data_IF_790462572617
#
_entry.id   IF_790462572617
#
_cell.length_a   1.000
_cell.length_b   1.000
_cell.length_c   1.000
_cell.angle_alpha   90.00
_cell.angle_beta   90.00
_cell.angle_gamma   90.00
#
_symmetry.space_group_name_H-M   'P 1'
#
loop_
_entity.id
_entity.type
_entity.pdbx_description
1 polymer ?
#
# COMPACT_ATOMS: atom_id res chain seq x y z
N UNK A 1 15.17 -39.53 27.45
CA UNK A 1 14.54 -39.89 25.96
C UNK A 1 14.58 -38.53 25.51
N UNK A 2 14.84 -37.65 25.12
CA UNK A 2 14.78 -36.02 25.06
C UNK A 2 14.06 -36.03 23.50
N UNK A 3 12.80 -35.48 23.25
CA UNK A 3 11.94 -35.20 22.21
C UNK A 3 12.62 -34.26 21.73
N UNK A 4 13.26 -34.67 20.42
CA UNK A 4 12.97 -33.48 19.35
C UNK A 4 12.15 -32.93 18.31
N UNK A 5 11.86 -32.07 19.11
CA UNK A 5 10.64 -30.63 18.10
C UNK A 5 10.94 -30.45 17.11
N UNK A 6 10.46 -31.11 16.00
CA UNK A 6 11.06 -30.99 14.82
C UNK A 6 10.58 -29.17 14.29
N UNK A 7 11.37 -28.14 13.97
CA UNK A 7 11.03 -27.03 13.85
C UNK A 7 10.55 -27.18 11.77
N UNK A 8 9.70 -27.68 11.63
CA UNK A 8 9.05 -27.75 10.36
C UNK A 8 8.83 -26.51 9.64
N UNK A 9 9.31 -25.24 9.80
CA UNK A 9 9.40 -24.31 9.41
C UNK A 9 8.89 -24.21 7.82
N UNK A 10 7.87 -24.27 7.09
CA UNK A 10 8.15 -24.03 5.87
C UNK A 10 8.68 -22.83 4.81
N UNK A 11 9.66 -22.83 4.38
CA UNK A 11 9.77 -21.31 3.31
C UNK A 11 8.32 -21.32 2.87
N UNK A 12 8.11 -20.11 3.68
CA UNK A 12 7.03 -19.36 2.85
C UNK A 12 7.57 -18.31 2.16
N UNK A 13 7.33 -18.63 1.10
CA UNK A 13 7.51 -17.75 0.17
C UNK A 13 7.07 -16.42 0.26
N UNK A 14 8.01 -15.66 1.05
CA UNK A 14 7.40 -14.38 1.38
C UNK A 14 7.39 -13.37 0.13
N UNK A 15 6.77 -13.50 -0.87
CA UNK A 15 5.82 -12.88 -1.66
C UNK A 15 6.20 -11.60 -1.07
N UNK A 16 7.24 -10.21 -1.98
CA UNK A 16 7.36 -9.22 -1.00
C UNK A 16 5.58 -8.33 -0.68
N UNK A 17 5.06 -8.57 0.48
CA UNK A 17 4.08 -7.55 0.64
C UNK A 17 4.93 -6.11 1.14
N UNK A 18 4.31 -5.50 0.28
CA UNK A 18 4.37 -4.27 0.63
C UNK A 18 4.25 -3.16 1.69
N UNK A 19 4.33 -3.32 2.53
CA UNK A 19 3.75 -2.82 4.36
C UNK A 19 3.54 -1.46 3.74
N UNK A 20 1.95 -0.50 4.37
CA UNK A 20 2.24 0.79 4.28
C UNK A 20 2.78 1.08 5.47
N UNK A 21 3.50 2.67 5.49
CA UNK A 21 4.12 2.70 6.35
C UNK A 21 3.52 3.51 8.05
N UNK A 22 1.99 3.91 7.22
CA UNK A 22 0.87 4.89 7.97
C UNK A 22 -0.31 4.29 8.64
N UNK A 23 -0.04 2.27 8.41
CA UNK A 23 -1.06 1.49 8.67
C UNK A 23 -1.07 0.18 8.50
N UNK A 24 -1.26 -0.57 9.31
CA UNK A 24 -0.88 -2.50 8.69
C UNK A 24 -1.40 -2.89 8.19
N UNK A 25 -1.76 -1.86 6.89
CA UNK A 25 -2.60 -2.81 5.40
C UNK A 25 -1.00 -3.62 4.47
N UNK A 26 -1.37 -4.06 4.66
CA UNK A 26 -0.27 -5.14 3.30
C UNK A 26 -1.00 -5.37 1.87
N UNK A 27 -0.02 -4.79 0.94
CA UNK A 27 -0.51 -5.39 -0.26
C UNK A 27 0.76 -6.11 -0.80
N UNK A 28 0.09 -6.83 -2.24
CA UNK A 28 0.59 -8.02 -2.78
C UNK A 28 1.64 -7.03 -3.94
N UNK A 29 1.71 -5.92 -3.89
CA UNK A 29 1.89 -4.84 -5.44
C UNK A 29 2.79 -3.69 -4.65
N UNK A 30 3.81 -3.40 -5.37
CA UNK A 30 4.44 -2.21 -5.05
C UNK A 30 3.81 -0.63 -5.52
N UNK A 31 3.34 -1.19 -6.76
CA UNK A 31 2.14 0.42 -7.45
C UNK A 31 0.73 0.49 -5.93
N UNK A 32 0.39 -0.61 -5.78
CA UNK A 32 -0.87 -0.08 -4.76
C UNK A 32 -0.62 -0.13 -3.40
N UNK A 33 0.27 -0.23 -3.05
CA UNK A 33 1.09 0.19 -1.67
C UNK A 33 1.12 2.02 -1.59
N UNK A 34 2.29 2.02 -2.22
CA UNK A 34 2.63 3.13 -3.25
C UNK A 34 1.53 4.18 -2.97
N UNK A 35 0.31 3.91 -4.00
CA UNK A 35 -0.97 4.76 -3.97
C UNK A 35 -1.71 5.06 -3.07
N UNK A 36 -1.55 3.72 -2.29
CA UNK A 36 -2.72 3.59 -1.18
C UNK A 36 -1.72 4.73 0.10
N UNK A 37 -0.54 4.77 0.18
CA UNK A 37 0.56 5.95 0.99
C UNK A 37 0.07 7.22 1.06
N UNK A 38 -0.15 7.91 -0.21
CA UNK A 38 -0.30 9.22 -0.78
C UNK A 38 -1.64 9.30 -0.15
N UNK A 39 -2.91 8.71 0.21
CA UNK A 39 -4.42 9.16 0.72
C UNK A 39 -3.73 9.09 2.63
N UNK A 40 -2.61 8.71 2.79
CA UNK A 40 -2.25 9.09 3.98
C UNK A 40 -1.54 10.52 4.60
N UNK A 41 -0.89 10.42 3.03
CA UNK A 41 0.41 12.11 3.48
C UNK A 41 -0.69 13.20 3.19
N UNK A 42 -2.21 12.91 2.82
CA UNK A 42 -3.14 14.03 2.07
C UNK A 42 -2.50 15.02 1.21
N UNK A 43 -1.63 14.08 0.36
CA UNK A 43 -0.76 15.25 -0.97
C UNK A 43 -1.97 14.77 -2.03
N UNK A 44 -2.47 15.76 -2.34
CA UNK A 44 -3.67 16.04 -3.57
C UNK A 44 -2.69 16.61 -4.60
N UNK A 45 -1.77 15.89 -5.00
CA UNK A 45 -1.00 16.89 -6.02
C UNK A 45 -1.81 17.31 -7.82
N UNK A 46 -3.04 16.69 -7.20
CA UNK A 46 -3.87 16.92 -8.88
C UNK A 46 -4.97 18.16 -8.22
N UNK A 47 -4.78 19.11 -8.49
CA UNK A 47 -5.50 19.94 -8.47
C UNK A 47 -6.24 20.06 -9.64
N UNK A 48 -8.18 20.44 -9.79
CA UNK A 48 -8.49 21.30 -10.71
C UNK A 48 -8.54 22.25 -10.95
N UNK A 49 -8.07 23.15 -11.68
CA UNK A 49 -8.07 24.43 -11.93
C UNK A 49 -9.05 25.30 -12.21
N UNK A 50 -10.44 24.57 -12.19
CA UNK A 50 -11.84 25.21 -12.69
C UNK A 50 -12.54 25.46 -11.09
N UNK A 51 -12.67 24.03 -10.58
CA UNK A 51 -13.05 24.76 -8.86
C UNK A 51 -12.36 24.40 -7.83
N UNK A 52 -10.78 24.10 -8.38
CA UNK A 52 -9.99 24.51 -6.78
C UNK A 52 -9.98 22.71 -6.13
N UNK A 53 -10.73 22.05 -6.51
CA UNK A 53 -11.07 20.74 -5.58
C UNK A 53 -9.30 20.01 -6.04
N UNK A 54 -8.58 19.71 -4.73
CA UNK A 54 -7.90 18.52 -4.61
C UNK A 54 -8.30 16.80 -4.77
N UNK A 55 -7.54 16.85 -5.51
CA UNK A 55 -7.65 15.06 -5.83
C UNK A 55 -6.06 14.17 -5.84
N UNK A 56 -5.95 12.97 -4.35
CA UNK A 56 -5.19 12.52 -4.44
C UNK A 56 -4.74 11.46 -5.89
N UNK A 57 -5.51 11.09 -7.02
CA UNK A 57 -5.52 10.51 -8.17
C UNK A 57 -5.26 11.48 -9.64
N UNK A 58 -4.44 11.13 -9.98
CA UNK A 58 -4.97 12.02 -11.47
C UNK A 58 -6.48 11.33 -11.90
N UNK A 59 -6.51 10.17 -12.46
CA UNK A 59 -7.85 9.11 -12.92
C UNK A 59 -9.14 10.06 -12.07
N UNK A 60 -9.06 10.48 -10.88
CA UNK A 60 -10.40 10.90 -10.58
C UNK A 60 -10.10 12.11 -10.82
N UNK A 61 -9.39 13.29 -10.75
CA UNK A 61 -9.25 14.63 -11.40
C UNK A 61 -9.93 14.49 -12.99
N UNK A 62 -9.20 13.52 -13.57
CA UNK A 62 -9.38 13.55 -15.40
C UNK A 62 -11.43 13.44 -15.29
N UNK A 63 -11.90 12.64 -15.00
CA UNK A 63 -13.26 12.08 -14.69
C UNK A 63 -14.14 12.81 -13.55
N UNK A 64 -13.58 14.19 -12.99
CA UNK A 64 -14.33 15.14 -12.21
C UNK A 64 -14.61 16.44 -12.96
#
# INVERSE_FOLDING_TARGET
MPAQSNPRTQRLDIKPVYLCHWCDKSFSRRDHCQRHERAHTNERPFQCHVCFATFGRRDILQRH
#
